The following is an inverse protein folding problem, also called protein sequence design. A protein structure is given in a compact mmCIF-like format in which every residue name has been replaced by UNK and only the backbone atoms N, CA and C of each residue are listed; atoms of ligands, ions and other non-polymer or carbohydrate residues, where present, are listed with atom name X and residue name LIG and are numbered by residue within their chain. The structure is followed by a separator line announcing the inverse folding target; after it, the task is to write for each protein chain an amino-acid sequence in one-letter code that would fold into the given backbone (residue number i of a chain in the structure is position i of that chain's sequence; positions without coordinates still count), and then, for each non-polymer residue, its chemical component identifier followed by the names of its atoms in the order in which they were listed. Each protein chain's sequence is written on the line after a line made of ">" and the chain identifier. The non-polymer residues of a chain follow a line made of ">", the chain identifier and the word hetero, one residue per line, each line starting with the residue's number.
data_IF_482674755900
#
_entry.id   IF_482674755900
#
_cell.length_a   1.000
_cell.length_b   1.000
_cell.length_c   1.000
_cell.angle_alpha   90.00
_cell.angle_beta   90.00
_cell.angle_gamma   90.00
#
_symmetry.space_group_name_H-M   'P 1'
#
loop_
_entity.id
_entity.type
_entity.pdbx_description
1 polymer ?
#
# COMPACT_ATOMS: atom_id res chain seq x y z
N UNK A 1 3.63 -28.49 -28.55
CA UNK A 1 4.85 -27.68 -27.72
C UNK A 1 5.07 -26.54 -28.08
N UNK A 2 4.11 -25.79 -27.11
CA UNK A 2 4.35 -24.20 -28.06
C UNK A 2 4.55 -23.39 -26.60
N UNK A 3 5.34 -22.54 -26.99
CA UNK A 3 6.42 -21.83 -25.59
C UNK A 3 4.95 -20.84 -24.77
N UNK A 4 5.46 -21.37 -23.26
CA UNK A 4 4.74 -20.54 -22.31
C UNK A 4 6.02 -19.00 -22.37
N UNK A 5 4.93 -18.38 -22.79
CA UNK A 5 5.48 -16.60 -22.80
C UNK A 5 5.41 -16.60 -21.38
N UNK A 6 6.74 -16.45 -20.27
CA UNK A 6 7.18 -16.16 -19.29
C UNK A 6 7.06 -14.41 -19.49
N UNK A 7 5.73 -13.72 -18.99
CA UNK A 7 5.84 -12.47 -18.35
C UNK A 7 5.99 -13.05 -16.73
N UNK A 8 7.31 -12.66 -16.85
CA UNK A 8 7.71 -11.92 -15.45
C UNK A 8 8.14 -10.86 -15.55
N UNK A 9 7.20 -10.01 -14.99
CA UNK A 9 7.41 -8.80 -14.81
C UNK A 9 8.27 -8.31 -13.80
N UNK A 10 9.38 -7.39 -14.76
CA UNK A 10 10.84 -6.85 -13.39
C UNK A 10 10.35 -5.90 -12.09
N UNK A 11 10.68 -6.12 -10.96
CA UNK A 11 11.26 -5.45 -9.91
C UNK A 11 11.59 -4.02 -10.86
N UNK A 12 11.07 -3.25 -11.04
CA UNK A 12 11.07 -1.94 -11.25
C UNK A 12 11.71 -1.37 -9.94
N UNK A 13 13.05 -1.09 -9.74
CA UNK A 13 14.05 -0.49 -9.04
C UNK A 13 14.60 1.08 -9.87
N UNK A 14 14.18 1.95 -9.83
CA UNK A 14 14.85 2.95 -10.44
C UNK A 14 16.34 3.11 -10.92
N UNK A 15 16.89 3.02 -12.45
CA UNK A 15 18.06 2.95 -12.47
C UNK A 15 19.18 3.79 -11.60
N UNK A 16 20.15 3.38 -11.44
CA UNK A 16 21.26 4.90 -10.44
C UNK A 16 21.30 5.72 -11.76
N UNK A 17 21.40 6.74 -12.05
CA UNK A 17 21.47 8.50 -12.29
C UNK A 17 20.56 8.48 -13.38
N UNK A 18 19.62 10.04 -12.68
CA UNK A 18 19.69 11.21 -13.63
C UNK A 18 18.87 12.06 -12.72
N UNK A 19 19.13 13.10 -12.85
CA UNK A 19 18.42 14.23 -12.01
C UNK A 19 17.20 14.60 -12.44
N UNK A 20 16.21 14.03 -12.84
CA UNK A 20 14.78 14.20 -12.50
C UNK A 20 13.94 13.68 -11.84
N UNK A 21 13.56 14.14 -11.03
CA UNK A 21 12.58 13.48 -10.21
C UNK A 21 11.87 11.96 -10.36
N UNK A 22 12.35 11.03 -9.63
CA UNK A 22 12.16 9.78 -10.24
C UNK A 22 10.64 9.59 -10.56
N UNK A 23 9.93 9.53 -11.61
CA UNK A 23 8.18 9.01 -11.75
C UNK A 23 8.49 8.18 -12.42
N UNK A 24 7.74 6.60 -11.86
CA UNK A 24 7.79 5.46 -11.96
C UNK A 24 6.15 4.59 -12.22
N UNK A 25 6.25 4.69 -13.18
CA UNK A 25 4.58 4.53 -14.20
C UNK A 25 4.88 2.44 -14.64
N UNK A 26 3.76 2.44 -13.77
CA UNK A 26 3.01 0.49 -14.25
C UNK A 26 2.14 0.69 -14.24
N UNK A 27 1.28 -0.53 -15.27
CA UNK A 27 -0.17 -0.92 -15.79
C UNK A 27 -0.04 -2.42 -15.89
N UNK A 28 -1.17 -3.12 -15.75
CA UNK A 28 -1.49 -4.25 -16.03
C UNK A 28 -2.99 -4.68 -16.43
N UNK A 29 -3.63 -5.11 -17.17
CA UNK A 29 -5.01 -5.46 -17.87
C UNK A 29 -4.61 -7.05 -17.85
N UNK A 30 -5.71 -7.94 -16.65
CA UNK A 30 -6.29 -8.93 -17.25
C UNK A 30 -8.01 -8.95 -17.13
N UNK A 31 -8.38 -10.15 -17.75
CA UNK A 31 -10.00 -10.50 -18.37
C UNK A 31 -10.57 -9.26 -17.34
N UNK A 32 -10.58 -9.61 -15.68
CA UNK A 32 -11.45 -8.93 -14.90
C UNK A 32 -10.90 -8.08 -14.24
N UNK A 33 -9.44 -7.30 -14.09
CA UNK A 33 -9.12 -6.21 -13.59
C UNK A 33 -7.99 -5.56 -14.44
N UNK A 34 -8.37 -4.21 -14.16
CA UNK A 34 -7.35 -3.07 -14.63
C UNK A 34 -6.17 -2.56 -13.59
N UNK A 35 -5.31 -2.52 -13.79
CA UNK A 35 -4.04 -1.83 -12.56
C UNK A 35 -3.38 -1.19 -13.33
N UNK A 36 -3.33 0.43 -12.34
CA UNK A 36 -2.37 1.27 -12.62
C UNK A 36 -1.12 1.80 -11.43
N UNK A 37 -0.52 1.93 -11.23
CA UNK A 37 0.48 2.74 -9.95
C UNK A 37 0.75 3.48 -10.69
N UNK A 38 1.21 4.71 -9.90
CA UNK A 38 2.60 6.42 -10.36
C UNK A 38 2.96 6.17 -8.97
N UNK A 39 4.30 6.34 -8.83
CA UNK A 39 5.31 6.54 -7.70
C UNK A 39 5.77 7.87 -7.96
N UNK A 40 6.00 8.62 -6.98
CA UNK A 40 7.07 9.96 -6.90
C UNK A 40 7.81 9.99 -5.46
N UNK A 41 8.97 9.96 -5.39
CA UNK A 41 10.10 10.25 -4.70
C UNK A 41 9.94 11.48 -3.73
N UNK A 42 8.94 12.39 -4.49
CA UNK A 42 8.99 13.58 -3.88
C UNK A 42 9.73 14.41 -3.65
N UNK A 43 10.40 15.23 -2.20
CA UNK A 43 10.94 16.00 -1.79
C UNK A 43 12.38 15.39 -0.92
N UNK A 44 12.31 13.91 -0.87
CA UNK A 44 13.26 13.32 0.06
C UNK A 44 14.23 12.45 -1.24
N UNK A 45 15.55 11.80 -0.92
CA UNK A 45 16.46 11.66 -1.28
C UNK A 45 16.53 10.15 -1.73
N UNK A 46 15.62 8.84 -1.09
CA UNK A 46 15.56 8.09 -1.46
C UNK A 46 13.82 7.82 -1.69
N UNK A 47 13.78 7.05 -2.54
CA UNK A 47 12.75 6.32 -2.31
C UNK A 47 12.45 4.86 -1.37
N UNK A 48 11.52 4.79 -0.72
CA UNK A 48 11.56 4.30 0.12
C UNK A 48 9.60 3.13 0.22
N UNK A 49 9.39 3.55 -0.37
CA UNK A 49 8.19 3.30 -0.47
C UNK A 49 8.29 2.06 -1.78
N UNK A 50 7.11 0.87 -1.64
CA UNK A 50 7.20 -0.40 -2.65
C UNK A 50 5.83 -0.25 -3.08
N UNK A 51 5.85 -0.47 -5.00
CA UNK A 51 4.66 -1.39 -4.94
C UNK A 51 4.92 -2.33 -5.92
N UNK A 52 3.65 -3.54 -5.63
CA UNK A 52 4.08 -4.14 -6.55
C UNK A 52 2.17 -4.89 -6.49
N UNK A 53 2.21 -5.52 -8.05
CA UNK A 53 1.06 -6.42 -8.34
C UNK A 53 1.78 -6.98 -9.07
N UNK A 54 0.56 -8.62 -9.40
CA UNK A 54 0.92 -9.34 -9.68
C UNK A 54 -0.28 -10.20 -10.58
N UNK A 55 -0.66 -11.17 -11.30
CA UNK A 55 -1.80 -12.03 -11.68
C UNK A 55 -1.58 -13.33 -11.54
N UNK A 56 -2.14 -14.33 -11.63
CA UNK A 56 -2.29 -15.79 -12.40
C UNK A 56 -3.72 -15.86 -13.00
N UNK A 57 -3.87 -17.37 -13.33
CA UNK A 57 -5.29 -17.53 -13.58
C UNK A 57 -6.21 -17.37 -13.30
N UNK A 58 -6.22 -17.06 -11.63
CA UNK A 58 -7.18 -17.24 -10.59
C UNK A 58 -7.62 -16.19 -9.95
N UNK A 59 -6.49 -15.42 -9.86
CA UNK A 59 -6.17 -14.16 -8.92
C UNK A 59 -5.22 -12.86 -9.01
N UNK A 60 -5.69 -11.92 -8.78
CA UNK A 60 -5.01 -10.50 -8.76
C UNK A 60 -4.69 -10.28 -7.42
N UNK A 61 -3.21 -9.72 -7.13
CA UNK A 61 -2.90 -9.28 -6.47
C UNK A 61 -1.67 -7.96 -6.05
N UNK A 62 -2.16 -7.36 -5.24
CA UNK A 62 -1.95 -5.75 -5.45
C UNK A 62 -1.48 -5.78 -3.62
N UNK A 63 -0.14 -5.04 -3.59
CA UNK A 63 0.43 -4.46 -2.66
C UNK A 63 1.36 -2.95 -2.52
N UNK A 64 1.07 -2.54 -1.44
CA UNK A 64 1.59 -1.18 -1.10
C UNK A 64 2.32 -0.91 0.31
N UNK A 65 3.50 -1.12 0.09
CA UNK A 65 4.40 -0.84 1.42
C UNK A 65 4.96 0.58 1.43
N UNK A 66 4.88 1.35 2.64
CA UNK A 66 5.84 2.47 3.23
C UNK A 66 7.13 2.24 3.73
N UNK A 67 8.23 2.30 3.48
CA UNK A 67 9.30 1.92 3.97
C UNK A 67 10.11 3.06 5.04
N UNK A 68 10.39 2.28 6.50
CA UNK A 68 10.83 3.74 7.28
C UNK A 68 11.72 3.07 7.59
N UNK A 69 13.03 3.81 7.98
CA UNK A 69 14.75 3.58 8.46
C UNK A 69 15.07 4.28 8.06
N UNK A 70 16.91 4.40 8.60
CA UNK A 70 18.09 4.97 8.13
C UNK A 70 18.87 4.39 6.79
N UNK A 71 19.08 5.11 6.86
CA UNK A 71 20.26 4.58 4.99
C UNK A 71 19.27 3.63 4.51
N UNK A 72 19.34 2.78 3.91
CA UNK A 72 18.58 2.14 2.82
C UNK A 72 17.32 0.94 3.84
N UNK A 73 17.44 1.11 4.74
CA UNK A 73 16.83 0.14 5.77
C UNK A 73 15.52 -0.03 4.98
N UNK A 74 14.49 1.47 4.84
CA UNK A 74 13.18 1.00 4.59
C UNK A 74 12.83 0.83 3.28
N UNK A 75 13.52 1.24 2.24
CA UNK A 75 13.62 0.57 0.56
C UNK A 75 13.72 -1.09 1.01
N UNK A 76 14.62 -0.99 1.79
CA UNK A 76 14.84 -2.99 2.04
C UNK A 76 13.86 -3.52 2.39
N UNK A 77 13.11 -3.11 3.49
CA UNK A 77 11.82 -3.68 4.29
C UNK A 77 10.95 -3.84 3.18
N UNK A 78 10.32 -1.95 2.94
CA UNK A 78 9.07 -2.46 1.88
C UNK A 78 9.12 -3.32 0.84
N UNK A 79 10.65 -3.33 -0.30
CA UNK A 79 10.66 -4.22 -1.14
C UNK A 79 10.33 -5.84 -0.55
N UNK A 80 11.33 -6.32 0.17
CA UNK A 80 10.57 -7.31 1.02
C UNK A 80 9.56 -8.08 1.56
N UNK A 81 8.78 -6.83 2.29
CA UNK A 81 7.55 -6.87 2.22
C UNK A 81 6.61 -7.36 0.65
N UNK A 82 6.65 -6.11 -0.48
CA UNK A 82 5.42 -6.33 -0.93
C UNK A 82 6.05 -7.85 -2.05
N UNK A 83 7.48 -7.88 -2.31
CA UNK A 83 7.59 -8.58 -2.86
C UNK A 83 7.07 -10.39 -2.50
N UNK A 84 7.22 -10.55 -1.02
CA UNK A 84 7.23 -11.82 -0.31
C UNK A 84 5.61 -11.89 -0.12
N UNK A 85 4.69 -10.73 0.36
CA UNK A 85 3.45 -11.02 0.13
C UNK A 85 3.23 -11.02 -1.35
N UNK A 86 3.32 -10.71 -2.30
CA UNK A 86 3.01 -10.80 -3.67
C UNK A 86 3.17 -12.30 -3.89
N UNK A 87 4.27 -12.81 -3.42
CA UNK A 87 4.77 -14.47 -4.09
C UNK A 87 3.76 -15.09 -3.39
N UNK A 88 3.68 -14.78 -2.22
CA UNK A 88 3.01 -16.19 -1.34
C UNK A 88 1.12 -16.26 -1.52
N UNK A 89 0.91 -15.27 -1.53
CA UNK A 89 -0.56 -15.09 -2.27
C UNK A 89 -0.68 -15.62 -3.27
N UNK A 90 -0.27 -15.29 -4.29
CA UNK A 90 -0.11 -16.66 -6.25
C UNK A 90 0.41 -17.49 -5.58
N UNK A 91 1.44 -18.31 -4.66
CA UNK A 91 1.71 -19.57 -4.70
C UNK A 91 0.19 -20.47 -3.86
N UNK A 92 -0.34 -19.19 -2.87
CA UNK A 92 -1.36 -19.87 -2.57
C UNK A 92 -3.07 -19.44 -2.82
N UNK A 93 -2.84 -19.56 -3.95
CA UNK A 93 -4.32 -18.97 -5.02
C UNK A 93 -5.37 -18.91 -4.52
N UNK A 94 -5.00 -20.45 -4.51
CA UNK A 94 -6.25 -21.56 -4.32
C UNK A 94 -6.38 -22.59 -3.01
N UNK A 95 -5.76 -21.14 -1.76
CA UNK A 95 -6.30 -21.80 -0.39
C UNK A 95 -7.95 -21.39 -0.21
N UNK A 96 -8.09 -21.93 0.70
CA UNK A 96 -10.13 -21.84 1.09
C UNK A 96 -9.82 -21.30 2.21
N UNK A 97 -8.80 -20.39 2.60
CA UNK A 97 -8.87 -19.48 3.62
C UNK A 97 -7.82 -18.24 3.59
N UNK A 98 -7.95 -17.50 2.14
CA UNK A 98 -6.98 -16.57 2.14
C UNK A 98 -6.72 -15.70 3.47
N UNK A 99 -7.66 -14.84 3.82
CA UNK A 99 -7.09 -14.29 4.91
C UNK A 99 -6.02 -14.97 6.06
N UNK A 100 -6.33 -16.26 6.53
CA UNK A 100 -5.64 -16.82 7.46
C UNK A 100 -4.41 -16.76 6.57
N UNK A 101 -4.28 -17.02 5.31
CA UNK A 101 -3.07 -16.78 4.49
C UNK A 101 -2.28 -15.53 4.38
N UNK A 102 -3.25 -14.43 4.96
CA UNK A 102 -2.61 -13.33 4.68
C UNK A 102 -1.77 -13.01 5.83
N UNK A 103 -2.58 -13.44 6.77
CA UNK A 103 -2.16 -13.26 7.99
C UNK A 103 -0.96 -14.26 8.64
N UNK A 104 -0.83 -15.41 8.07
CA UNK A 104 0.62 -16.16 8.05
C UNK A 104 1.48 -15.37 7.57
N UNK A 105 1.72 -14.64 6.13
CA UNK A 105 2.73 -14.25 4.99
C UNK A 105 2.98 -12.97 5.93
N UNK A 106 2.00 -12.14 7.01
CA UNK A 106 2.33 -11.04 7.58
C UNK A 106 3.43 -11.43 8.62
N UNK A 107 3.13 -12.25 9.36
CA UNK A 107 3.61 -12.73 10.38
C UNK A 107 5.35 -13.36 9.88
N UNK A 108 5.49 -13.91 8.84
CA UNK A 108 6.74 -14.37 8.39
C UNK A 108 7.64 -13.46 7.81
N UNK A 109 6.79 -11.88 7.44
CA UNK A 109 7.79 -11.09 7.04
C UNK A 109 7.85 -10.18 7.64
N UNK A 110 7.41 -9.97 9.27
CA UNK A 110 7.38 -9.11 10.39
C UNK A 110 9.14 -9.79 10.52
N UNK A 111 8.88 -11.33 10.67
CA UNK A 111 10.41 -12.19 11.43
C UNK A 111 11.88 -11.44 10.47
N UNK A 112 10.97 -11.71 8.26
CA UNK A 112 12.23 -11.52 7.79
C UNK A 112 12.83 -9.86 7.93
N UNK A 113 11.56 -8.77 8.01
CA UNK A 113 12.12 -7.52 8.01
C UNK A 113 13.02 -7.02 9.03
N UNK A 114 12.45 -7.65 10.31
CA UNK A 114 13.24 -7.81 11.84
C UNK A 114 14.61 -8.30 11.87
N UNK A 115 15.00 -8.99 10.65
CA UNK A 115 16.67 -10.12 10.88
C UNK A 115 17.08 -9.12 9.46
N UNK A 116 16.48 -8.10 9.61
CA UNK A 116 17.34 -7.40 7.69
C UNK A 116 18.83 -7.17 8.41
N UNK A 117 19.95 -7.72 7.72
CA UNK A 117 21.36 -6.96 7.88
C UNK A 117 21.91 -5.99 6.71
N UNK A 118 22.57 -5.66 7.25
CA UNK A 118 23.69 -4.74 6.32
C UNK A 118 24.68 -5.73 4.88
N UNK A 119 25.59 -5.30 4.31
CA UNK A 119 26.64 -5.94 3.91
C UNK A 119 27.82 -6.79 4.88
N UNK A 120 27.96 -6.10 5.86
CA UNK A 120 28.38 -6.40 7.01
C UNK A 120 28.22 -7.11 7.85
N UNK A 121 26.85 -7.85 8.09
CA UNK A 121 26.15 -8.97 8.65
C UNK A 121 25.92 -8.45 9.94
N UNK A 122 25.98 -6.70 9.91
CA UNK A 122 24.84 -6.01 11.24
C UNK A 122 23.50 -5.75 11.06
N UNK A 123 22.92 -5.79 11.93
CA UNK A 123 21.40 -6.14 12.30
C UNK A 123 21.14 -4.28 11.88
N UNK A 124 19.83 -4.25 10.63
CA UNK A 124 19.45 -2.24 10.49
C UNK A 124 18.19 -2.40 11.19
N UNK A 125 18.03 -1.52 11.41
CA UNK A 125 16.74 -1.04 12.17
C UNK A 125 15.88 -0.14 10.85
N UNK A 126 14.91 -1.37 10.55
CA UNK A 126 14.25 -0.95 9.33
C UNK A 126 12.59 -1.71 9.84
N UNK A 127 11.72 -0.82 9.09
CA UNK A 127 10.28 -1.12 9.21
C UNK A 127 10.05 -1.17 7.98
N UNK A 128 8.37 -1.15 7.58
CA UNK A 128 7.78 -0.92 6.58
C UNK A 128 6.30 -1.10 6.91
N UNK A 129 4.96 -0.51 6.22
CA UNK A 129 4.01 -0.62 6.37
C UNK A 129 3.57 -1.60 5.31
N UNK A 130 2.03 -2.30 5.45
CA UNK A 130 1.98 -2.93 4.24
C UNK A 130 0.48 -3.26 4.43
N UNK A 131 -0.25 -3.06 2.72
CA UNK A 131 -1.16 -3.14 2.79
C UNK A 131 -1.02 -3.97 1.16
N UNK A 132 -2.37 -5.14 1.58
CA UNK A 132 -2.38 -6.29 0.28
C UNK A 132 -3.35 -6.14 0.07
N UNK A 133 -4.65 -6.21 -1.18
CA UNK A 133 -5.15 -6.61 -1.66
C UNK A 133 -5.21 -8.22 -2.64
N UNK A 134 -6.30 -8.96 -2.54
CA UNK A 134 -6.17 -9.79 -3.02
C UNK A 134 -7.70 -10.65 -3.74
N UNK A 135 -7.63 -10.51 -5.31
CA UNK A 135 -9.05 -10.43 -5.83
C UNK A 135 -9.13 -11.87 -6.73
N UNK A 136 -10.06 -12.77 -6.12
CA UNK A 136 -10.42 -14.04 -6.73
C UNK A 136 -12.04 -14.14 -6.92
N UNK A 137 -12.47 -14.66 -8.53
CA UNK A 137 -13.91 -14.64 -8.39
C UNK A 137 -14.72 -13.46 -8.40
N UNK A 138 -14.26 -12.25 -8.09
CA UNK A 138 -15.05 -11.56 -7.54
C UNK A 138 -15.09 -11.09 -6.39
N UNK A 139 -14.31 -11.91 -5.22
CA UNK A 139 -14.26 -11.29 -3.74
C UNK A 139 -12.83 -11.24 -3.62
N UNK A 140 -12.81 -9.79 -3.13
CA UNK A 140 -12.21 -9.38 -2.10
C UNK A 140 -11.41 -9.59 -1.18
N UNK A 141 -10.58 -9.60 -0.67
CA UNK A 141 -9.97 -9.74 0.73
C UNK A 141 -8.72 -8.58 0.84
N UNK A 142 -8.21 -8.36 1.54
CA UNK A 142 -7.18 -7.43 2.50
C UNK A 142 -6.86 -7.75 3.97
N UNK A 143 -5.41 -7.31 4.14
CA UNK A 143 -4.80 -6.93 4.67
C UNK A 143 -3.84 -5.36 4.96
N UNK A 144 -4.21 -4.83 5.81
CA UNK A 144 -3.31 -3.66 6.25
C UNK A 144 -2.61 -3.44 7.57
N UNK A 145 -1.27 -3.29 7.95
CA UNK A 145 -0.47 -3.23 8.84
C UNK A 145 0.22 -1.50 8.57
N UNK A 146 0.41 -1.10 9.55
CA UNK A 146 0.73 0.57 9.13
C UNK A 146 -0.66 1.62 8.96
N UNK A 147 -0.45 2.27 8.59
CA UNK A 147 -1.14 3.56 8.39
C UNK A 147 -1.02 3.65 7.06
N UNK A 148 -0.89 3.46 5.82
CA UNK A 148 -0.84 3.46 4.64
C UNK A 148 -2.11 2.86 4.62
N UNK A 149 -2.83 3.61 3.39
CA UNK A 149 -4.69 2.96 2.98
C UNK A 149 -5.15 2.68 2.17
N UNK A 150 -6.04 1.72 2.40
CA UNK A 150 -7.05 0.91 1.31
C UNK A 150 -8.42 1.56 0.98
N UNK A 151 -8.63 2.38 0.13
CA UNK A 151 -10.07 2.31 -0.34
C UNK A 151 -10.84 1.91 -1.27
N UNK A 152 -12.17 2.03 -1.19
CA UNK A 152 -13.05 0.86 -2.40
C UNK A 152 -13.85 2.61 -2.43
N UNK A 153 -13.84 2.97 -4.07
CA UNK A 153 -14.30 3.82 -4.58
C UNK A 153 -15.55 3.11 -5.07
N UNK A 154 -17.09 2.85 -5.17
CA UNK A 154 -18.05 2.72 -5.46
C UNK A 154 -19.17 3.77 -5.61
N UNK A 155 -20.02 3.30 -7.01
CA UNK A 155 -21.04 4.88 -7.16
C UNK A 155 -20.39 5.85 -6.73
N UNK A 156 -19.55 6.36 -7.07
CA UNK A 156 -19.28 7.98 -6.62
C UNK A 156 -19.13 8.29 -5.00
N UNK A 157 -18.67 7.24 -4.20
CA UNK A 157 -18.30 7.40 -3.09
C UNK A 157 -17.18 6.63 -2.41
N UNK A 158 -16.22 7.35 -2.00
CA UNK A 158 -15.24 6.59 -1.51
C UNK A 158 -14.93 6.05 0.14
N UNK A 159 -14.57 4.87 0.57
CA UNK A 159 -14.63 4.54 1.37
C UNK A 159 -13.53 4.04 2.29
N UNK A 160 -12.80 4.34 3.51
CA UNK A 160 -11.49 3.29 3.71
C UNK A 160 -11.88 2.20 4.21
N UNK A 161 -11.32 0.97 3.58
CA UNK A 161 -11.51 -0.31 4.35
C UNK A 161 -10.56 -0.79 5.37
N UNK A 162 -9.43 -0.48 5.33
CA UNK A 162 -8.22 -0.93 6.62
C UNK A 162 -8.47 0.42 7.95
N UNK A 163 -7.85 0.17 9.01
CA UNK A 163 -7.71 0.54 9.79
C UNK A 163 -6.18 1.20 10.30
N UNK A 164 -6.41 2.07 10.51
CA UNK A 164 -4.99 2.82 10.54
C UNK A 164 -3.89 2.08 12.24
N UNK A 165 -3.14 2.16 11.81
CA UNK A 165 -2.26 1.75 13.48
C UNK A 165 -0.88 2.68 13.30
N UNK A 166 -1.43 4.21 13.84
CA UNK A 166 -1.45 4.87 14.27
C UNK A 166 -1.45 5.44 15.83
N UNK A 167 -0.96 6.39 16.84
CA UNK A 167 -1.27 6.59 17.44
C UNK A 167 -2.38 8.21 17.55
N UNK A 168 -2.50 7.91 16.59
CA UNK A 168 -3.78 9.41 16.17
C UNK A 168 -4.79 8.34 16.50
N UNK A 169 -5.14 7.18 16.30
CA UNK A 169 -5.93 6.11 15.96
C UNK A 169 -6.53 6.24 17.59
N UNK A 170 -5.63 5.79 18.55
CA UNK A 170 -6.00 6.59 20.33
C UNK A 170 -5.96 7.49 20.76
N UNK A 171 -5.88 8.67 19.90
CA UNK A 171 -5.97 10.37 20.73
C UNK A 171 -7.06 10.40 20.14
N UNK A 172 -7.56 9.88 18.99
CA UNK A 172 -8.59 10.24 18.64
C UNK A 172 -10.03 9.55 19.54
N UNK A 173 -9.95 8.57 19.99
CA UNK A 173 -10.79 7.69 21.06
C UNK A 173 -10.68 8.49 22.80
N UNK A 174 -9.54 8.91 22.37
CA UNK A 174 -9.46 9.52 23.62
C UNK A 174 -10.35 10.68 23.67
N UNK A 175 -10.68 12.07 22.62
CA UNK A 175 -11.54 12.35 22.46
C UNK A 175 -13.02 12.46 22.40
N UNK A 176 -13.09 11.03 21.77
CA UNK A 176 -14.58 10.71 21.81
C UNK A 176 -14.96 10.26 23.66
N UNK A 177 -14.19 9.88 24.18
CA UNK A 177 -14.57 9.73 25.55
C UNK A 177 -14.21 11.16 26.42
N UNK A 178 -13.76 12.20 25.80
CA UNK A 178 -13.82 13.62 26.28
C UNK A 178 -12.71 13.75 27.43
N UNK A 179 -11.19 13.04 27.31
CA UNK A 179 -10.01 12.90 28.14
C UNK A 179 -9.39 13.59 27.48
N UNK A 180 -9.56 14.23 26.21
CA UNK A 180 -8.56 15.66 25.58
C UNK A 180 -9.29 16.32 24.52
N UNK A 181 -9.06 17.32 24.18
CA UNK A 181 -9.64 18.29 23.37
C UNK A 181 -9.35 18.00 21.63
N UNK A 182 -10.69 17.97 20.74
CA UNK A 182 -9.83 17.38 19.64
C UNK A 182 -8.75 18.48 18.91
N UNK A 183 -8.14 19.71 19.61
CA UNK A 183 -6.79 20.11 19.19
C UNK A 183 -5.69 19.90 19.94
N UNK A 184 -5.90 19.09 20.77
CA UNK A 184 -4.83 18.83 21.68
C UNK A 184 -4.58 17.25 20.58
N UNK A 185 -5.43 16.73 20.72
CA UNK A 185 -5.15 15.31 19.66
C UNK A 185 -4.60 15.62 18.30
N UNK A 186 -5.06 16.64 17.29
CA UNK A 186 -4.37 17.23 16.29
C UNK A 186 -2.60 18.03 16.29
N UNK A 187 -3.05 18.35 17.27
CA UNK A 187 -1.45 19.34 17.68
C UNK A 187 -0.54 17.66 18.67
N UNK A 188 -0.66 16.89 18.52
CA UNK A 188 0.17 16.00 19.48
C UNK A 188 1.60 15.53 18.69
N UNK A 189 2.68 15.50 19.40
CA UNK A 189 3.49 15.27 18.39
C UNK A 189 4.16 13.65 18.02
N UNK A 190 3.27 12.96 18.31
CA UNK A 190 3.38 11.47 17.96
C UNK A 190 1.98 10.96 17.64
N UNK A 191 1.35 11.58 16.79
CA UNK A 191 -0.11 11.54 16.44
C UNK A 191 0.22 10.47 15.09
N UNK A 192 1.00 10.95 14.33
CA UNK A 192 2.05 10.25 13.04
C UNK A 192 2.65 8.94 13.42
N UNK A 193 3.18 8.29 14.59
CA UNK A 193 3.73 7.40 15.34
C UNK A 193 3.14 5.70 15.23
N UNK A 194 3.73 5.12 14.15
CA UNK A 194 3.16 3.85 14.17
C UNK A 194 3.39 3.20 15.44
N UNK A 195 2.23 2.25 15.41
CA UNK A 195 1.99 1.36 16.63
C UNK A 195 2.02 -0.38 15.96
N UNK A 196 1.94 -0.26 14.58
CA UNK A 196 1.79 -1.69 14.35
C UNK A 196 2.56 -1.26 12.79
N UNK A 197 3.86 -2.17 12.53
CA UNK A 197 4.73 -2.10 11.27
C UNK A 197 5.25 -3.87 10.62
N UNK A 198 5.72 -4.10 9.93
CA UNK A 198 6.46 -5.22 9.61
C UNK A 198 8.04 -4.74 10.06
N UNK A 199 8.42 -5.67 10.88
CA UNK A 199 10.05 -5.29 11.40
C UNK A 199 9.65 -5.17 12.61
N UNK A 200 8.58 -4.69 13.54
CA UNK A 200 8.58 -4.61 14.75
C UNK A 200 8.61 -5.79 15.61
N UNK A 201 8.78 -5.67 17.08
CA UNK A 201 9.01 -6.94 18.35
C UNK A 201 7.67 -8.21 17.74
N UNK A 202 7.08 -7.86 17.93
CA UNK A 202 5.40 -8.28 18.45
C UNK A 202 4.69 -7.71 17.56
N UNK A 203 4.00 -8.54 16.26
CA UNK A 203 2.92 -7.90 15.43
C UNK A 203 1.76 -8.95 16.07
N UNK A 204 1.18 -7.91 16.40
CA UNK A 204 -0.50 -7.67 17.40
C UNK A 204 -1.31 -7.67 16.25
N UNK A 205 -1.17 -5.97 15.58
CA UNK A 205 -2.41 -5.37 15.29
C UNK A 205 -2.00 -5.73 13.71
N UNK A 206 -3.09 -6.15 12.90
CA UNK A 206 -3.56 -6.34 11.72
C UNK A 206 -5.13 -6.31 11.26
N UNK A 207 -5.38 -5.51 10.02
CA UNK A 207 -5.94 -4.58 9.69
C UNK A 207 -6.49 -5.93 8.69
N UNK A 208 -8.26 -6.46 8.06
CA UNK A 208 -8.33 -7.43 7.28
C UNK A 208 -9.67 -8.05 7.48
N UNK A 209 -10.18 -8.17 6.18
CA UNK A 209 -11.74 -9.32 6.13
C UNK A 209 -11.77 -10.46 6.14
N UNK A 210 -11.95 -11.11 7.71
CA UNK A 210 -12.36 -12.57 7.61
C UNK A 210 -13.30 -13.31 6.69
N UNK A 211 -14.70 -12.47 6.11
CA UNK A 211 -15.14 -12.76 5.11
C UNK A 211 -14.99 -12.66 3.61
N UNK A 212 -15.62 -12.82 2.62
CA UNK A 212 -14.89 -12.21 1.04
C UNK A 212 -16.14 -11.18 1.41
N UNK A 213 -15.82 -10.10 0.68
CA UNK A 213 -15.82 -9.13 0.42
C UNK A 213 -16.25 -8.59 -1.45
N UNK A 214 -17.71 -8.79 -1.33
CA UNK A 214 -18.00 -8.89 -2.83
C UNK A 214 -17.42 -8.01 -4.09
N UNK A 215 -17.24 -7.25 -4.60
CA UNK A 215 -17.17 -6.31 -6.01
C UNK A 215 -17.92 -6.43 -6.80
N UNK A 216 -18.03 -5.87 -6.69
CA UNK A 216 -19.23 -5.27 -8.30
C UNK A 216 -18.40 -4.59 -9.53
N UNK A 217 -18.97 -4.83 -10.54
CA UNK A 217 -17.86 -3.96 -11.81
C UNK A 217 -17.72 -2.59 -11.69
N UNK A 218 -16.85 -1.95 -12.13
CA UNK A 218 -16.35 -0.57 -11.91
C UNK A 218 -16.04 -0.18 -10.46
N UNK A 219 -16.18 -0.92 -9.65
CA UNK A 219 -15.32 -0.68 -8.12
C UNK A 219 -13.75 -0.55 -8.49
N UNK A 220 -13.33 0.51 -8.09
CA UNK A 220 -11.93 0.93 -7.92
C UNK A 220 -11.76 0.74 -6.29
N UNK A 221 -10.26 -0.37 -6.16
CA UNK A 221 -9.75 -0.13 -4.97
C UNK A 221 -8.44 0.80 -5.52
N UNK A 222 -8.06 1.26 -4.38
CA UNK A 222 -7.22 2.71 -4.26
C UNK A 222 -6.13 2.28 -3.13
N UNK A 223 -5.28 1.85 -3.31
CA UNK A 223 -3.90 1.71 -1.96
C UNK A 223 -3.10 3.18 -2.35
N UNK A 224 -2.53 3.22 -1.48
CA UNK A 224 -2.10 4.71 -1.09
C UNK A 224 -1.09 4.80 0.06
N UNK A 225 0.69 5.26 0.16
CA UNK A 225 0.98 5.69 1.16
C UNK A 225 0.81 7.42 1.58
N UNK A 226 1.47 7.71 3.07
CA UNK A 226 0.66 8.96 3.18
C UNK A 226 1.14 10.03 2.92
N UNK A 227 2.17 9.88 1.58
CA UNK A 227 2.47 10.57 1.14
C UNK A 227 1.41 11.60 0.33
N UNK A 228 -0.21 10.74 -0.20
CA UNK A 228 -0.90 11.03 -0.65
C UNK A 228 -2.26 11.33 0.22
N UNK A 229 -2.79 10.89 1.21
CA UNK A 229 -3.49 11.16 2.05
C UNK A 229 -3.71 12.35 3.18
N UNK A 230 -1.80 12.83 3.23
CA UNK A 230 -1.52 13.62 4.27
C UNK A 230 -1.63 14.91 3.28
N UNK A 231 -1.64 15.13 2.04
CA UNK A 231 -1.53 15.75 0.93
C UNK A 231 -3.30 16.06 0.98
N UNK A 232 -3.78 15.06 0.28
CA UNK A 232 -5.58 15.31 -0.27
C UNK A 232 -6.25 15.22 0.94
N UNK A 233 -7.12 15.08 0.95
CA UNK A 233 -8.72 14.99 1.76
C UNK A 233 -9.46 13.89 0.77
N UNK A 234 -10.02 12.92 1.95
CA UNK A 234 -11.12 11.65 1.29
C UNK A 234 -12.04 12.73 -0.13
N UNK A 235 -12.02 13.94 0.02
CA UNK A 235 -13.09 14.59 -0.89
C UNK A 235 -12.42 15.03 -2.31
N UNK A 236 -11.30 15.33 -1.97
CA UNK A 236 -10.10 15.83 -3.26
C UNK A 236 -10.15 14.45 -3.67
N UNK A 237 -9.69 12.87 -3.24
CA UNK A 237 -8.97 11.76 -3.39
C UNK A 237 -10.26 11.37 -4.39
N UNK A 238 -11.73 11.82 -4.15
CA UNK A 238 -12.98 11.18 -4.79
C UNK A 238 -13.07 12.30 -5.77
N UNK A 239 -13.51 13.65 -6.10
CA UNK A 239 -13.36 14.21 -6.92
C UNK A 239 -12.49 13.85 -8.01
N UNK A 240 -11.19 13.65 -7.57
CA UNK A 240 -10.00 12.97 -8.96
C UNK A 240 -10.87 11.70 -9.20
N UNK A 241 -10.88 11.01 -8.60
CA UNK A 241 -11.17 8.88 -9.24
C UNK A 241 -12.72 9.54 -9.99
N UNK A 242 -13.52 10.75 -9.80
CA UNK A 242 -14.74 10.71 -10.71
C UNK A 242 -14.07 11.77 -12.02
N UNK A 243 -13.07 12.07 -12.26
CA UNK A 243 -12.69 12.85 -13.20
C UNK A 243 -12.16 12.06 -14.65
N UNK A 244 -12.08 10.97 -14.39
CA UNK A 244 -11.04 10.21 -15.68
C UNK A 244 -11.45 8.72 -15.21
N UNK A 245 -12.29 7.96 -16.15
CA UNK A 245 -11.86 6.51 -16.51
C UNK A 245 -11.13 5.52 -16.47
N UNK A 246 -9.83 6.40 -16.72
CA UNK A 246 -8.16 5.92 -17.39
C UNK A 246 -7.81 6.05 -16.25
N UNK A 247 -7.16 4.92 -15.79
CA UNK A 247 -6.76 4.60 -14.25
C UNK A 247 -5.14 5.21 -14.32
N UNK A 248 -4.94 5.29 -15.75
CA UNK A 248 -3.67 5.83 -16.09
C UNK A 248 -3.23 7.30 -15.52
N UNK A 249 -4.38 7.95 -16.35
CA UNK A 249 -4.13 9.33 -15.95
C UNK A 249 -4.84 9.36 -14.79
N UNK A 250 -5.74 8.82 -13.74
CA UNK A 250 -6.24 9.14 -12.69
C UNK A 250 -5.12 8.75 -11.24
N UNK A 251 -4.18 8.00 -11.87
CA UNK A 251 -3.01 7.39 -10.75
C UNK A 251 -2.13 8.81 -11.08
N UNK A 252 -1.44 9.18 -11.55
CA UNK A 252 -0.90 10.54 -12.44
C UNK A 252 -1.06 11.49 -11.63
N UNK A 253 -2.46 11.89 -12.04
CA UNK A 253 -3.21 12.91 -11.17
C UNK A 253 -3.01 12.98 -10.14
N UNK A 254 -3.67 11.79 -9.33
CA UNK A 254 -3.63 12.01 -7.78
C UNK A 254 -2.24 12.47 -7.08
N UNK A 255 -1.02 12.07 -7.58
CA UNK A 255 0.23 11.89 -7.44
C UNK A 255 0.39 13.69 -7.49
N UNK A 256 0.36 13.85 -9.01
CA UNK A 256 0.87 14.99 -9.62
C UNK A 256 -0.31 16.33 -8.60
N UNK A 257 -0.97 16.22 -8.22
CA UNK A 257 -1.76 16.74 -7.20
C UNK A 257 -1.48 16.99 -5.81
N UNK A 258 -1.10 16.01 -5.60
CA UNK A 258 -0.46 15.71 -3.91
C UNK A 258 0.90 16.63 -3.81
N UNK A 259 2.01 16.80 -4.80
CA UNK A 259 3.03 17.10 -5.18
C UNK A 259 2.96 18.49 -5.74
N UNK A 260 1.87 19.04 -5.89
CA UNK A 260 1.54 20.59 -6.58
C UNK A 260 1.78 21.46 -5.23
N UNK A 261 1.03 21.02 -4.13
CA UNK A 261 0.85 21.52 -2.66
C UNK A 261 2.16 22.43 -2.12
N UNK A 262 2.22 23.24 -1.59
CA UNK A 262 3.20 23.66 -1.36
C UNK A 262 3.59 22.68 0.47
N UNK A 263 5.58 22.76 0.19
CA UNK A 263 5.95 22.47 1.39
C UNK A 263 6.82 21.02 1.27
N UNK A 264 7.35 20.26 1.70
CA UNK A 264 8.22 19.72 1.62
C UNK A 264 7.03 18.26 1.34
N UNK A 265 6.82 17.01 0.52
CA UNK A 265 6.73 15.82 0.31
C UNK A 265 7.22 14.84 0.70
N UNK A 266 6.68 13.81 0.76
CA UNK A 266 7.20 12.97 1.18
C UNK A 266 7.06 11.68 -0.11
N UNK A 267 8.09 10.57 -0.12
CA UNK A 267 7.34 9.63 -0.99
C UNK A 267 5.78 9.14 -1.45
N UNK A 268 5.94 9.39 -2.09
CA UNK A 268 3.82 8.97 -2.64
C UNK A 268 3.69 8.16 -3.42
N UNK A 269 2.89 7.08 -3.20
CA UNK A 269 2.51 5.84 -4.06
C UNK A 269 1.28 5.76 -3.67
N UNK A 270 0.53 5.42 -5.03
CA UNK A 270 -0.68 4.74 -5.31
C UNK A 270 -0.60 4.00 -6.75
N UNK A 271 -1.90 3.10 -6.29
CA UNK A 271 -2.17 1.81 -6.80
C UNK A 271 -3.65 1.34 -6.65
N UNK A 272 -3.88 1.84 -8.14
CA UNK A 272 -5.26 1.72 -8.69
C UNK A 272 -5.25 0.35 -9.05
N UNK A 273 -6.42 0.00 -8.86
CA UNK A 273 -7.33 -1.53 -9.15
C UNK A 273 -8.51 -1.49 -9.85
N UNK A 274 -9.10 -1.67 -11.04
CA UNK A 274 -10.38 -1.35 -10.88
C UNK A 274 -10.92 -3.26 -11.22
N UNK A 275 -11.83 -3.09 -10.68
CA UNK A 275 -12.72 -4.65 -11.16
C UNK A 275 -13.74 -3.91 -12.34
N UNK A 276 -13.63 -4.99 -13.53
CA UNK A 276 -14.36 -4.90 -14.90
C UNK A 276 -15.61 -6.51 -14.51
N UNK A 277 -15.64 -7.24 -13.92
CA UNK A 277 -16.83 -7.71 -13.70
C UNK A 277 -16.46 -8.76 -14.26
#
# INVERSE_FOLDING_TARGET
>A
MQAMDDVTQTLLYPPENDSEKTLCFDSCETDTTEIASYMSIGTRNNQQDSVRFDHNEFSTVCVVCDGMGGLSGGERASALAAQGMTQHLLENAQATDISTEMGRAALRLNEKVKDLRDSENRKIEAGTTLTAVFIRNGELFWCGIGDSHIYLYRAGELQQLNIDHNFGVHLDQMVQEGSITTEEALRHPQRAALTSYLGIQELTLISGNRVPFPLQKDDVLLQCTDGLYRCLSDDAIRQILNTTKDLKQTSKLLVETALALPGAHDNTSVLLTKYKG
#
